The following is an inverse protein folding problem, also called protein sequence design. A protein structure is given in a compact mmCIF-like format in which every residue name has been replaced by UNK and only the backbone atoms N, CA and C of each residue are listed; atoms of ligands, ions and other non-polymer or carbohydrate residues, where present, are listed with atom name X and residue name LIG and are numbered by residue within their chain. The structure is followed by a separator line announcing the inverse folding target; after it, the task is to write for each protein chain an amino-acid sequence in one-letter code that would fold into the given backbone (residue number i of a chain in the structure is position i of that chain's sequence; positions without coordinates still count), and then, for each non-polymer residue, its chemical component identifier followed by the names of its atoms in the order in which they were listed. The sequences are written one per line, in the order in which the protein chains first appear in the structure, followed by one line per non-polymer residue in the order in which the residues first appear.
data_IF_881026501407
#
_entry.id   IF_881026501407
#
_cell.length_a   1.000
_cell.length_b   1.000
_cell.length_c   1.000
_cell.angle_alpha   90.00
_cell.angle_beta   90.00
_cell.angle_gamma   90.00
#
_symmetry.space_group_name_H-M   'P 1'
#
loop_
_entity.id
_entity.type
_entity.pdbx_description
1 polymer ?
#
# COMPACT_ATOMS: atom_id res chain seq x y z
N UNK A 1 -4.57 -3.38 10.25
CA UNK A 1 -4.89 -3.95 8.80
C UNK A 1 -4.66 -5.18 9.18
N UNK A 2 -4.97 -5.46 7.84
CA UNK A 2 -4.72 -7.26 7.25
C UNK A 2 -3.72 -7.72 6.88
N UNK A 3 -2.81 -8.50 7.27
CA UNK A 3 -1.63 -9.15 6.65
C UNK A 3 -1.32 -10.38 6.13
N UNK A 4 -2.85 -10.86 6.05
CA UNK A 4 -2.92 -12.22 4.74
C UNK A 4 -2.27 -11.72 3.57
N UNK A 5 -2.05 -11.11 2.60
CA UNK A 5 -1.62 -10.69 1.24
C UNK A 5 0.17 -10.80 1.55
N UNK A 6 0.79 -10.18 3.17
CA UNK A 6 1.92 -10.06 2.82
C UNK A 6 2.46 -11.52 3.46
N UNK A 7 1.69 -12.65 3.86
CA UNK A 7 2.09 -14.07 4.15
C UNK A 7 1.86 -14.63 2.75
N UNK A 8 0.53 -14.83 2.21
CA UNK A 8 0.40 -15.56 0.90
C UNK A 8 1.61 -15.12 -0.08
N UNK A 9 2.17 -13.63 -0.14
CA UNK A 9 3.13 -13.41 -1.09
C UNK A 9 4.69 -13.88 -1.13
N UNK A 10 4.78 -13.96 0.93
CA UNK A 10 6.27 -14.40 0.90
C UNK A 10 6.39 -16.10 0.79
N UNK A 11 5.00 -16.65 1.82
CA UNK A 11 5.05 -18.27 1.35
C UNK A 11 5.00 -18.73 0.14
N UNK A 12 4.56 -17.96 -1.26
CA UNK A 12 4.53 -18.52 -2.50
C UNK A 12 6.07 -17.79 -3.19
N UNK A 13 7.34 -17.00 -2.33
CA UNK A 13 8.01 -16.86 -3.02
C UNK A 13 7.50 -15.51 -4.16
N UNK A 14 6.38 -15.10 -3.94
CA UNK A 14 6.09 -13.93 -5.20
C UNK A 14 6.15 -12.92 -4.72
N UNK A 15 6.64 -11.37 -5.62
CA UNK A 15 6.52 -10.46 -5.31
C UNK A 15 5.16 -9.62 -5.11
N UNK A 16 4.55 -8.88 -4.45
CA UNK A 16 3.61 -7.82 -3.99
C UNK A 16 3.39 -6.64 -4.99
N UNK A 17 2.89 -6.88 -5.93
CA UNK A 17 2.26 -5.67 -6.56
C UNK A 17 1.35 -4.75 -6.23
N UNK A 18 1.98 -3.31 -5.91
CA UNK A 18 1.57 -2.49 -5.60
C UNK A 18 0.91 -1.14 -6.83
N UNK A 19 -0.86 -1.03 -6.47
CA UNK A 19 -1.28 0.07 -7.04
C UNK A 19 -2.27 1.09 -6.40
N UNK A 20 -2.88 1.90 -6.90
CA UNK A 20 -3.16 2.85 -6.65
C UNK A 20 -3.77 3.80 -6.85
N UNK A 21 -5.18 4.22 -6.53
CA UNK A 21 -6.22 5.05 -7.65
C UNK A 21 -6.20 6.44 -7.00
N UNK A 22 -6.34 7.61 -7.80
CA UNK A 22 -6.34 8.77 -7.17
C UNK A 22 -7.16 9.46 -8.05
N UNK A 23 -8.53 9.68 -6.87
CA UNK A 23 -9.44 9.92 -7.94
C UNK A 23 -9.98 11.56 -8.36
N UNK A 24 -9.10 12.33 -7.68
CA UNK A 24 -8.99 13.50 -7.86
C UNK A 24 -8.36 14.22 -9.17
N UNK A 25 -7.43 13.45 -9.47
CA UNK A 25 -6.61 13.11 -10.92
C UNK A 25 -7.03 12.40 -11.89
N UNK A 26 -8.09 11.06 -11.85
CA UNK A 26 -8.26 10.25 -12.57
C UNK A 26 -7.01 9.40 -13.07
N UNK A 27 -6.60 9.24 -12.37
CA UNK A 27 -5.17 8.56 -12.12
C UNK A 27 -4.64 7.03 -11.70
N UNK A 28 -4.11 6.25 -12.12
CA UNK A 28 -3.64 4.74 -11.77
C UNK A 28 -2.56 4.87 -11.39
N UNK A 29 -2.12 5.00 -10.31
CA UNK A 29 -0.02 4.65 -10.13
C UNK A 29 -0.25 2.96 -9.88
N UNK A 30 1.03 2.78 -10.64
CA UNK A 30 2.10 1.30 -10.60
C UNK A 30 3.05 1.79 -10.03
N UNK A 31 2.90 1.58 -8.44
CA UNK A 31 4.34 1.94 -7.27
C UNK A 31 5.10 0.84 -7.07
N UNK A 32 4.64 -0.32 -8.40
CA UNK A 32 6.19 -1.09 -8.56
C UNK A 32 5.89 -2.55 -7.58
N UNK A 33 6.62 -3.26 -7.51
CA UNK A 33 6.61 -5.13 -6.85
C UNK A 33 7.53 -4.58 -5.87
N UNK A 34 6.91 -5.62 -4.80
CA UNK A 34 8.00 -5.45 -3.40
C UNK A 34 7.87 -6.79 -3.09
N UNK A 35 9.66 -7.69 -3.19
CA UNK A 35 10.21 -8.95 -2.75
C UNK A 35 9.93 -8.77 -1.00
N UNK A 36 9.54 -9.37 -0.38
CA UNK A 36 9.13 -9.73 1.04
C UNK A 36 10.72 -10.05 1.84
N UNK A 37 11.25 -10.10 2.13
CA UNK A 37 12.81 -10.00 3.30
C UNK A 37 11.78 -10.88 4.72
N UNK A 38 10.80 -11.26 4.62
CA UNK A 38 9.92 -11.82 6.27
C UNK A 38 9.95 -11.09 7.43
N UNK A 39 10.77 -10.46 7.73
CA UNK A 39 10.99 -9.12 8.30
C UNK A 39 9.20 -8.00 7.98
N UNK A 40 7.92 -8.36 8.34
CA UNK A 40 6.71 -7.94 8.44
C UNK A 40 6.37 -6.84 8.66
N UNK A 41 7.18 -6.28 9.67
CA UNK A 41 7.44 -4.70 10.40
C UNK A 41 7.82 -4.06 9.12
N UNK A 42 9.02 -3.97 9.23
CA UNK A 42 9.90 -3.44 7.96
C UNK A 42 10.00 -3.20 6.76
N UNK A 43 9.12 -4.54 6.09
CA UNK A 43 8.11 -4.65 4.88
C UNK A 43 7.44 -3.88 4.60
N UNK A 44 6.65 -3.36 5.56
CA UNK A 44 5.44 -2.86 5.84
C UNK A 44 5.86 -1.53 5.30
N UNK A 45 6.30 -1.19 6.48
CA UNK A 45 6.62 0.52 6.56
C UNK A 45 7.20 0.68 5.04
N UNK A 46 8.15 0.12 4.41
CA UNK A 46 8.53 0.07 2.62
C UNK A 46 7.78 0.40 2.38
N UNK A 47 6.14 -0.98 2.20
CA UNK A 47 5.21 -0.63 1.17
C UNK A 47 4.38 0.42 1.75
N UNK A 48 4.48 1.22 2.29
CA UNK A 48 3.20 2.17 3.02
C UNK A 48 4.00 3.47 2.59
N UNK A 49 5.08 3.05 2.53
CA UNK A 49 6.14 4.87 1.82
C UNK A 49 5.81 4.78 0.09
N UNK A 50 5.71 3.64 -0.19
CA UNK A 50 5.24 3.81 -1.75
C UNK A 50 3.84 4.46 -2.15
N UNK A 51 3.26 4.56 -1.28
CA UNK A 51 1.76 5.12 -1.15
C UNK A 51 1.65 6.45 -0.66
N UNK A 52 2.71 7.33 -0.43
CA UNK A 52 3.05 8.79 -0.05
C UNK A 52 2.51 9.75 -1.37
N UNK A 53 2.14 10.27 -1.26
CA UNK A 53 1.82 11.09 -2.06
C UNK A 53 1.17 10.87 -3.67
N UNK A 54 0.61 9.02 -3.77
CA UNK A 54 0.32 8.50 -4.94
C UNK A 54 -1.04 7.88 -4.66
N UNK A 55 -2.40 9.08 -4.39
CA UNK A 55 -3.78 8.29 -4.35
C UNK A 55 -4.27 9.92 -3.63
N UNK A 56 -5.74 9.72 -3.84
CA UNK A 56 -6.91 10.21 -2.95
C UNK A 56 -7.89 9.67 -3.47
N UNK A 57 -8.52 9.28 -1.92
CA UNK A 57 -9.42 8.12 -2.03
C UNK A 57 -10.66 8.79 -2.37
N UNK A 58 -11.78 8.00 -2.96
CA UNK A 58 -13.29 8.69 -3.07
C UNK A 58 -13.83 8.43 -1.66
N UNK A 59 -13.13 7.71 -1.41
CA UNK A 59 -14.60 7.49 0.22
C UNK A 59 -13.14 7.12 1.56
N UNK A 60 -12.67 8.29 2.05
CA UNK A 60 -11.47 8.32 2.84
C UNK A 60 -11.89 7.08 4.52
N UNK A 61 -12.63 6.86 4.91
CA UNK A 61 -13.27 5.97 5.82
C UNK A 61 -12.90 4.82 5.39
N UNK A 62 -13.03 4.41 4.39
CA UNK A 62 -12.99 3.01 3.65
C UNK A 62 -11.53 2.56 3.66
N UNK A 63 -10.54 3.44 3.43
CA UNK A 63 -8.86 3.20 3.81
C UNK A 63 -8.59 2.89 4.74
N UNK A 64 -7.76 1.52 5.03
CA UNK A 64 -7.37 1.17 6.18
C UNK A 64 -6.66 1.90 7.18
N UNK A 65 -6.83 2.48 8.60
CA UNK A 65 -6.08 2.91 9.46
C UNK A 65 -4.66 3.77 8.87
N UNK A 66 -3.93 2.96 8.57
CA UNK A 66 -2.79 3.89 8.31
C UNK A 66 -2.83 4.50 7.03
N UNK A 67 -3.33 4.09 6.12
CA UNK A 67 -3.65 5.56 5.25
C UNK A 67 -4.47 6.56 5.30
N UNK A 68 -5.32 6.24 6.22
CA UNK A 68 -6.15 7.52 6.26
C UNK A 68 -5.08 8.28 7.36
N UNK A 69 -4.26 8.08 8.34
CA UNK A 69 -3.53 9.01 8.86
C UNK A 69 -2.54 9.58 7.85
N UNK A 70 -2.36 9.39 6.22
CA UNK A 70 -1.00 9.49 5.64
C UNK A 70 -1.77 10.61 4.66
N UNK A 71 -3.02 9.71 4.47
CA UNK A 71 -4.08 11.70 3.20
C UNK A 71 -4.27 12.68 4.32
N UNK A 72 -4.43 12.54 6.01
CA UNK A 72 -4.66 13.62 6.55
C UNK A 72 -3.44 14.47 7.22
N UNK A 73 -2.24 14.06 6.70
CA UNK A 73 -1.01 14.73 6.58
C UNK A 73 -0.48 15.63 5.82
N UNK A 74 -1.31 15.22 4.65
CA UNK A 74 -1.29 15.99 3.32
C UNK A 74 -2.40 17.18 3.24
#
# INVERSE_FOLDING_TARGET
MKSGFYHIAHAAGVPIVMFSFDYEHKTIYSLGAFTTTGHYQQDLEKIMKCYEGHFSPKNPHWLAEPLQKLVKKN
#
